data_IF_372595471191
#
_entry.id   IF_372595471191
#
_cell.length_a   1.000
_cell.length_b   1.000
_cell.length_c   1.000
_cell.angle_alpha   90.00
_cell.angle_beta   90.00
_cell.angle_gamma   90.00
#
_symmetry.space_group_name_H-M   'P 1'
#
loop_
_entity.id
_entity.type
_entity.pdbx_description
1 polymer ?
#
# COMPACT_ATOMS: atom_id res chain seq x y z
N UNK A 1 -12.69 -0.88 -13.19
CA UNK A 1 -11.49 -0.96 -11.74
C UNK A 1 -10.74 0.32 -11.88
N UNK A 2 -10.80 0.70 -9.95
CA UNK A 2 -9.85 1.99 -9.94
C UNK A 2 -8.46 1.47 -8.77
N UNK A 3 -7.45 1.73 -8.82
CA UNK A 3 -6.16 1.84 -8.10
C UNK A 3 -5.76 2.60 -7.12
N UNK A 4 -5.75 2.33 -6.16
CA UNK A 4 -5.15 3.35 -5.05
C UNK A 4 -3.37 3.04 -4.92
N UNK A 5 -2.92 4.01 -5.21
CA UNK A 5 -1.71 4.05 -4.90
C UNK A 5 -0.53 4.75 -4.13
N UNK A 6 -0.14 4.27 -3.20
CA UNK A 6 0.10 5.25 -2.08
C UNK A 6 2.03 4.79 -1.84
N UNK A 7 3.13 6.12 -1.64
CA UNK A 7 3.79 5.92 -1.33
C UNK A 7 4.26 5.98 0.27
N UNK A 8 4.69 4.88 0.81
CA UNK A 8 4.99 4.42 2.02
C UNK A 8 6.48 4.82 2.52
N UNK A 9 6.66 5.39 3.71
CA UNK A 9 7.53 5.96 4.40
C UNK A 9 7.28 5.18 5.66
N UNK A 10 8.91 4.75 6.28
CA UNK A 10 9.25 4.10 7.24
C UNK A 10 8.62 4.69 8.68
N UNK A 11 8.21 4.37 9.87
CA UNK A 11 8.09 4.81 11.30
C UNK A 11 9.98 5.57 11.33
N UNK A 12 10.13 6.80 12.30
CA UNK A 12 10.77 7.12 12.55
C UNK A 12 11.53 5.92 13.92
N UNK A 13 12.81 5.61 13.31
CA UNK A 13 13.13 4.58 14.45
C UNK A 13 13.15 2.89 14.10
N UNK A 14 12.63 2.94 12.69
CA UNK A 14 12.97 1.26 11.93
C UNK A 14 13.94 1.43 11.60
N UNK A 15 14.60 0.01 11.05
CA UNK A 15 15.29 0.17 9.83
C UNK A 15 14.36 -0.02 8.55
N UNK A 16 14.96 -0.27 7.40
CA UNK A 16 14.80 -0.66 6.53
C UNK A 16 13.92 -2.24 6.55
N UNK A 17 14.89 -2.93 6.71
CA UNK A 17 14.31 -4.81 7.05
C UNK A 17 13.45 -4.53 7.85
N UNK A 18 13.66 -3.77 9.01
CA UNK A 18 12.14 -4.04 10.17
C UNK A 18 11.37 -3.40 9.49
N UNK A 19 10.80 -2.52 8.80
CA UNK A 19 9.64 -1.74 7.44
C UNK A 19 9.27 -2.79 6.76
N UNK A 20 10.31 -3.17 6.02
CA UNK A 20 10.20 -4.68 5.07
C UNK A 20 9.30 -5.98 5.99
N UNK A 21 10.13 -6.29 6.78
CA UNK A 21 9.25 -7.51 7.68
C UNK A 21 8.05 -7.05 8.26
N UNK A 22 7.51 -6.42 8.80
CA UNK A 22 6.14 -6.02 9.13
C UNK A 22 5.24 -5.26 8.02
N UNK A 23 5.61 -4.92 7.23
CA UNK A 23 4.63 -4.32 6.09
C UNK A 23 4.36 -5.85 5.08
N UNK A 24 5.41 -6.81 5.03
CA UNK A 24 5.41 -7.98 3.82
C UNK A 24 4.60 -8.91 5.08
N UNK A 25 5.37 -8.92 6.19
CA UNK A 25 4.83 -9.99 6.68
C UNK A 25 3.92 -10.07 7.48
N UNK A 26 3.45 -8.99 8.03
CA UNK A 26 2.29 -8.99 8.89
C UNK A 26 1.73 -7.73 8.28
N UNK A 27 1.49 -6.83 8.14
CA UNK A 27 0.31 -5.48 7.64
C UNK A 27 -0.78 -6.66 6.16
N UNK A 28 -0.14 -7.02 5.26
CA UNK A 28 -0.58 -7.67 4.21
C UNK A 28 -1.37 -8.72 4.75
N UNK A 29 -0.83 -9.55 5.30
CA UNK A 29 -1.28 -10.59 5.36
C UNK A 29 -2.57 -10.51 6.75
N UNK A 30 -2.61 -9.43 7.29
CA UNK A 30 -3.80 -9.22 8.24
C UNK A 30 -5.04 -8.42 7.11
N UNK A 31 -4.81 -8.02 6.12
CA UNK A 31 -5.79 -7.69 5.64
C UNK A 31 -6.13 -8.54 4.52
N UNK A 32 -5.59 -9.12 4.36
CA UNK A 32 -5.90 -11.14 3.77
C UNK A 32 -6.54 -11.73 3.92
N UNK A 33 -6.47 -11.90 5.76
CA UNK A 33 -6.99 -12.65 6.35
C UNK A 33 -8.05 -12.03 7.33
N UNK A 34 -8.30 -11.11 6.69
CA UNK A 34 -9.66 -10.04 7.40
C UNK A 34 -10.78 -10.26 6.50
N UNK A 35 -11.88 -11.28 6.44
CA UNK A 35 -12.89 -11.17 5.11
C UNK A 35 -13.53 -9.99 4.56
N UNK A 36 -13.82 -9.59 6.30
CA UNK A 36 -14.88 -8.06 5.73
C UNK A 36 -13.60 -6.90 5.38
N UNK A 37 -12.62 -6.90 4.96
CA UNK A 37 -11.53 -6.11 4.40
C UNK A 37 -11.28 -6.69 3.00
N UNK A 38 -11.11 -7.73 2.59
CA UNK A 38 -10.19 -8.68 1.81
C UNK A 38 -11.44 -8.69 0.78
N UNK A 39 -12.51 -8.56 1.29
CA UNK A 39 -14.01 -8.70 -0.19
C UNK A 39 -13.73 -7.57 -1.15
N UNK A 40 -13.40 -6.73 -0.29
CA UNK A 40 -13.28 -5.53 -1.30
C UNK A 40 -12.38 -4.95 -1.93
N UNK A 41 -11.00 -6.01 -2.13
CA UNK A 41 -9.54 -5.85 -2.50
C UNK A 41 -9.50 -7.03 -3.76
N UNK A 42 -9.29 -6.35 -5.23
CA UNK A 42 -9.34 -7.32 -6.31
C UNK A 42 -7.84 -7.53 -6.23
N UNK A 43 -6.89 -6.85 -6.12
CA UNK A 43 -5.93 -7.33 -6.51
C UNK A 43 -4.88 -6.25 -4.86
N UNK A 44 -3.63 -7.00 -4.43
CA UNK A 44 -2.79 -5.92 -3.80
C UNK A 44 -1.43 -6.30 -4.78
N UNK A 45 -0.75 -4.94 -4.47
CA UNK A 45 1.12 -5.56 -4.73
C UNK A 45 1.28 -4.66 -3.75
N UNK A 46 2.82 -5.30 -3.20
CA UNK A 46 3.64 -4.17 -2.44
C UNK A 46 5.10 -3.99 -3.33
N UNK A 47 5.38 -3.21 -3.34
CA UNK A 47 7.04 -3.00 -4.46
C UNK A 47 8.02 -2.04 -3.53
N UNK A 48 8.75 -3.12 -3.30
CA UNK A 48 9.88 -2.73 -2.27
C UNK A 48 10.90 -1.98 -3.26
N UNK A 49 11.55 -0.63 -2.74
CA UNK A 49 12.14 0.08 -3.64
C UNK A 49 13.84 -0.59 -4.22
N UNK A 50 13.80 0.02 -5.15
CA UNK A 50 15.35 -0.55 -5.66
C UNK A 50 16.35 0.07 -4.55
N UNK A 51 17.16 -0.66 -3.71
CA UNK A 51 18.43 0.10 -2.61
C UNK A 51 19.41 0.53 -3.56
N UNK A 52 20.15 -0.12 -4.00
CA UNK A 52 20.88 -0.30 -5.27
C UNK A 52 20.76 0.06 -6.71
N UNK A 53 21.39 1.16 -7.27
CA UNK A 53 22.26 2.43 -6.68
C UNK A 53 21.27 3.20 -6.09
N UNK A 54 21.60 3.96 -5.15
CA UNK A 54 20.73 4.68 -4.14
C UNK A 54 20.04 5.20 -4.82
N UNK A 55 20.34 6.37 -5.86
CA UNK A 55 19.51 7.07 -6.71
C UNK A 55 17.96 6.77 -7.16
N UNK A 56 17.86 5.33 -7.07
CA UNK A 56 16.75 4.52 -7.33
C UNK A 56 15.21 4.88 -6.63
N UNK A 57 16.01 5.82 -5.42
CA UNK A 57 14.91 5.95 -4.46
C UNK A 57 14.60 7.13 -4.83
N UNK A 58 12.88 7.81 -3.98
CA UNK A 58 12.89 9.00 -3.61
C UNK A 58 12.46 9.27 -2.81
N UNK A 59 13.20 10.33 -1.85
CA UNK A 59 13.04 11.09 -0.61
C UNK A 59 12.83 10.51 0.33
N UNK A 60 13.28 9.83 1.12
CA UNK A 60 12.30 8.76 2.38
C UNK A 60 11.87 8.11 2.15
N UNK A 61 11.19 8.20 1.05
CA UNK A 61 10.06 6.86 0.44
C UNK A 61 10.39 5.54 0.05
N UNK A 62 10.21 4.21 1.11
CA UNK A 62 10.70 2.98 1.10
C UNK A 62 10.14 1.81 0.14
N UNK A 63 8.61 2.29 -0.09
CA UNK A 63 8.03 1.58 -1.17
C UNK A 63 6.37 1.78 -1.39
N UNK A 64 5.82 1.04 -2.19
CA UNK A 64 4.91 1.92 -3.16
C UNK A 64 3.66 0.41 -3.14
N UNK A 65 2.18 0.84 -2.64
CA UNK A 65 1.17 -0.09 -2.44
C UNK A 65 0.42 0.32 -3.19
N UNK A 66 0.00 -0.77 -4.68
CA UNK A 66 -0.91 -0.61 -5.20
C UNK A 66 -2.45 -1.86 -5.12
N UNK A 67 -2.93 -1.12 -4.92
CA UNK A 67 -4.40 -2.11 -4.62
C UNK A 67 -5.37 -1.48 -5.68
N UNK A 68 -6.22 -2.88 -6.16
CA UNK A 68 -7.49 -2.54 -7.26
C UNK A 68 -8.83 -2.61 -6.47
N UNK A 69 -9.87 -1.58 -6.78
CA UNK A 69 -11.31 -1.72 -5.92
C UNK A 69 -11.56 -1.80 -7.48
N UNK A 70 -13.39 -2.46 -7.19
CA UNK A 70 -14.08 -2.22 -8.46
C UNK A 70 -14.11 -0.54 -8.71
N UNK A 71 -14.49 -0.05 -7.81
CA UNK A 71 -14.90 1.58 -7.99
C UNK A 71 -14.42 2.46 -6.42
N UNK A 72 -14.47 3.44 -6.82
CA UNK A 72 -13.62 4.39 -6.08
C UNK A 72 -14.95 3.93 -4.56
N UNK A 73 -16.66 3.87 -5.12
CA UNK A 73 -17.52 3.32 -3.51
C UNK A 73 -16.95 2.31 -2.88
N UNK A 74 -16.25 1.25 -3.87
CA UNK A 74 -15.85 0.14 -3.12
C UNK A 74 -14.51 0.27 -1.97
N UNK A 75 -13.80 1.23 -2.37
CA UNK A 75 -12.65 1.92 -1.52
C UNK A 75 -13.21 2.40 -0.55
N UNK A 76 -14.37 3.25 -0.79
CA UNK A 76 -15.32 4.06 0.59
C UNK A 76 -15.33 3.20 1.25
N UNK A 77 -16.02 1.88 0.91
CA UNK A 77 -16.71 1.05 1.62
C UNK A 77 -15.37 0.00 2.42
N UNK A 78 -14.69 -0.16 1.93
CA UNK A 78 -13.16 -0.59 2.80
C UNK A 78 -13.25 -0.10 3.79
N UNK A 79 -12.39 1.65 3.49
CA UNK A 79 -12.20 2.35 4.66
C UNK A 79 -13.19 2.66 5.17
N UNK A 80 -14.36 2.05 5.69
CA UNK A 80 -15.50 2.43 6.65
C UNK A 80 -15.67 1.54 7.09
N UNK A 81 -14.97 -0.09 6.77
CA UNK A 81 -15.69 -0.93 7.50
C UNK A 81 -14.96 -1.16 9.13
N UNK A 82 -15.58 -1.56 9.80
CA UNK A 82 -15.09 -1.68 11.25
C UNK A 82 -13.65 -2.29 11.44
N UNK A 83 -13.50 -2.99 10.95
CA UNK A 83 -12.65 -4.09 10.80
C UNK A 83 -10.98 -3.04 10.31
N UNK A 84 -11.14 -2.32 9.72
CA UNK A 84 -10.21 -1.25 9.30
C UNK A 84 -9.61 -0.48 10.24
N UNK A 85 -10.38 0.28 10.97
CA UNK A 85 -10.16 1.19 12.09
C UNK A 85 -9.79 0.61 13.03
N UNK A 86 -10.15 -0.89 13.24
CA UNK A 86 -10.24 -1.52 14.73
C UNK A 86 -8.60 -2.22 14.68
N UNK A 87 -8.41 -2.81 13.24
CA UNK A 87 -6.89 -3.46 12.68
C UNK A 87 -5.74 -2.95 12.20
N UNK A 88 -6.34 -1.90 10.84
CA UNK A 88 -5.77 -1.33 9.87
C UNK A 88 -4.91 -0.24 10.57
N UNK A 89 -5.52 0.49 11.15
CA UNK A 89 -5.04 1.75 11.89
C UNK A 89 -4.14 1.75 12.31
N UNK A 90 -4.92 1.00 13.66
CA UNK A 90 -3.84 0.48 14.56
C UNK A 90 -2.50 -0.30 14.40
N UNK A 91 -2.06 -0.88 13.02
CA UNK A 91 -1.42 -1.85 12.54
C UNK A 91 -0.40 -0.75 11.72
N UNK A 92 -0.69 0.50 10.77
CA UNK A 92 0.06 1.57 10.45
C UNK A 92 0.29 2.24 11.08
N UNK A 93 0.18 2.37 12.50
CA UNK A 93 1.00 3.36 13.67
C UNK A 93 2.13 2.53 13.70
N UNK A 94 2.40 1.25 13.94
CA UNK A 94 3.32 0.27 13.94
C UNK A 94 4.76 0.46 13.65
N UNK A 95 4.63 0.80 12.20
CA UNK A 95 4.97 0.90 11.30
C UNK A 95 5.66 1.79 9.98
N UNK A 96 4.50 2.92 9.21
CA UNK A 96 4.61 3.95 8.96
C UNK A 96 4.58 5.31 9.77
N UNK A 97 5.54 6.32 8.86
CA UNK A 97 5.24 7.38 9.05
C UNK A 97 4.02 8.33 8.37
N UNK A 98 2.85 7.91 9.64
CA UNK A 98 1.00 8.45 8.89
C UNK A 98 1.15 9.89 8.19
N UNK A 99 2.28 10.90 8.53
CA UNK A 99 2.49 11.80 8.40
C UNK A 99 2.63 12.26 6.58
N UNK A 100 3.68 11.38 6.56
CA UNK A 100 4.75 11.10 5.16
C UNK A 100 4.15 10.73 4.23
N UNK A 101 2.37 9.87 3.76
CA UNK A 101 1.94 9.44 3.46
C UNK A 101 1.08 10.18 2.13
N UNK A 102 1.72 9.92 0.96
CA UNK A 102 0.90 10.30 -0.46
C UNK A 102 0.42 9.17 -0.95
N UNK A 103 -0.71 9.55 -1.28
CA UNK A 103 -1.69 8.35 -2.26
C UNK A 103 -2.51 9.36 -3.41
N UNK A 104 -3.03 8.37 -4.25
CA UNK A 104 -4.06 9.13 -4.81
C UNK A 104 -4.29 7.62 -5.75
N UNK A 105 -6.13 7.76 -5.94
CA UNK A 105 -6.78 6.92 -6.50
C UNK A 105 -6.55 7.07 -8.00
N UNK A 106 -6.57 5.93 -9.09
CA UNK A 106 -6.35 6.38 -10.24
C UNK A 106 -7.26 5.55 -11.02
N UNK A 107 -7.33 6.25 -12.80
CA UNK A 107 -8.66 5.11 -13.28
C UNK A 107 -8.13 4.29 -14.44
N UNK A 108 -8.32 3.30 -14.83
CA UNK A 108 -7.57 2.21 -15.64
C UNK A 108 -7.17 3.18 -16.50
N UNK A 109 -5.28 2.72 -16.86
CA UNK A 109 -3.98 3.11 -17.58
C UNK A 109 -4.32 3.35 -19.49
N UNK A 110 -4.06 4.40 -19.67
CA UNK A 110 -3.94 4.52 -21.26
C UNK A 110 -2.99 4.14 -21.01
N UNK A 111 -1.97 3.03 -21.91
CA UNK A 111 -1.48 2.17 -22.24
C UNK A 111 -0.46 3.65 -23.53
N UNK A 112 0.08 4.25 -23.35
CA UNK A 112 0.82 5.23 -24.57
C UNK A 112 1.70 4.09 -25.16
N UNK A 113 2.40 3.01 -25.17
CA UNK A 113 3.24 2.32 -25.49
C UNK A 113 3.33 1.42 -25.14
N UNK A 114 3.43 0.24 -25.86
CA UNK A 114 3.18 -1.31 -25.29
C UNK A 114 5.03 -1.44 -26.27
N UNK A 115 5.94 -2.20 -25.64
CA UNK A 115 6.93 -2.44 -25.80
C UNK A 115 7.31 -4.21 -26.51
N UNK A 116 8.13 -4.58 -27.23
CA UNK A 116 7.99 -5.48 -27.54
C UNK A 116 8.44 -6.94 -26.58
N UNK A 117 7.88 -7.60 -26.63
CA UNK A 117 7.77 -8.81 -25.62
C UNK A 117 9.20 -9.84 -25.87
#
# INVERSE_FOLDING_TARGET
MVKLVCFLKRKEGLTLDEFYEHWLGRHAPLIRSTPELARHVRRYEQHKRVTEPAWCGTEGYDGITIQWFDSVDEFVAFTAEPKYSELIEPDEARFLDRDAFVWMITEEPIVAMDGPT
#
